data_IF_542888897379
#
_entry.id   IF_542888897379
#
_cell.length_a   1.000
_cell.length_b   1.000
_cell.length_c   1.000
_cell.angle_alpha   90.00
_cell.angle_beta   90.00
_cell.angle_gamma   90.00
#
_symmetry.space_group_name_H-M   'P 1'
#
loop_
_entity.id
_entity.type
_entity.pdbx_description
1 polymer ?
#
# COMPACT_ATOMS: atom_id res chain seq x y z
N UNK A 1 25.00 -18.79 20.29
CA UNK A 1 24.51 -17.45 19.44
C UNK A 1 24.01 -16.46 19.97
N UNK A 2 24.29 -15.06 19.87
CA UNK A 2 23.47 -14.05 20.58
C UNK A 2 22.17 -13.81 19.28
N UNK A 3 20.80 -14.10 19.78
CA UNK A 3 19.60 -13.78 19.33
C UNK A 3 19.37 -11.88 20.16
N UNK A 4 19.50 -11.63 18.22
CA UNK A 4 19.06 -9.94 18.78
C UNK A 4 17.30 -9.87 18.67
N UNK A 5 16.85 -9.42 19.70
CA UNK A 5 15.17 -9.01 19.94
C UNK A 5 15.55 -7.63 20.48
N UNK A 6 14.71 -6.88 19.64
CA UNK A 6 14.47 -5.43 20.03
C UNK A 6 13.04 -5.58 20.51
N UNK A 7 12.77 -5.34 22.05
CA UNK A 7 11.53 -5.12 22.46
C UNK A 7 11.07 -3.46 22.83
N UNK A 8 9.95 -3.26 21.74
CA UNK A 8 9.70 -2.00 21.94
C UNK A 8 8.05 -2.12 22.76
N UNK A 9 8.25 -1.35 23.70
CA UNK A 9 6.97 -0.96 24.63
C UNK A 9 6.17 0.57 24.27
N UNK A 10 4.87 0.30 24.37
CA UNK A 10 3.48 1.60 24.24
C UNK A 10 3.36 2.13 25.07
N UNK A 11 3.89 3.11 25.85
CA UNK A 11 2.52 3.45 26.66
C UNK A 11 1.87 4.54 26.41
N UNK A 12 0.71 4.80 26.74
CA UNK A 12 -0.33 5.75 26.20
C UNK A 12 0.52 7.36 26.30
N UNK A 13 0.55 7.85 25.13
CA UNK A 13 1.06 9.15 24.53
C UNK A 13 2.70 9.50 25.19
N UNK A 14 2.70 9.13 23.73
CA UNK A 14 3.88 10.11 23.02
C UNK A 14 5.46 9.74 23.68
N UNK A 15 5.82 8.32 24.22
CA UNK A 15 7.52 8.54 24.33
C UNK A 15 7.46 6.97 24.04
N UNK A 16 8.56 6.85 23.55
CA UNK A 16 9.25 5.49 22.94
C UNK A 16 10.30 5.05 23.60
N UNK A 17 10.28 3.95 24.06
CA UNK A 17 11.41 3.50 25.06
C UNK A 17 12.00 2.12 23.83
N UNK A 18 13.17 2.44 23.60
CA UNK A 18 13.69 1.08 22.99
C UNK A 18 14.68 0.19 24.04
N UNK A 19 14.83 -0.76 24.84
CA UNK A 19 15.85 -1.37 25.19
C UNK A 19 16.35 -2.57 24.58
N UNK A 20 17.72 -2.86 24.54
CA UNK A 20 18.31 -3.73 24.21
C UNK A 20 18.68 -4.95 24.95
N UNK A 21 17.63 -6.03 25.17
CA UNK A 21 17.85 -7.13 25.76
C UNK A 21 18.56 -8.24 25.05
N UNK A 22 19.69 -9.00 26.00
CA UNK A 22 20.42 -9.88 25.71
C UNK A 22 20.10 -10.87 26.37
N UNK A 23 19.99 -11.87 25.74
CA UNK A 23 19.35 -13.35 25.62
C UNK A 23 21.05 -13.83 26.09
N UNK A 24 21.05 -14.44 27.09
CA UNK A 24 22.66 -14.78 27.08
C UNK A 24 22.12 -16.39 27.17
N UNK A 25 22.40 -17.22 26.61
CA UNK A 25 22.19 -19.09 26.50
C UNK A 25 23.18 -19.56 26.64
N UNK A 26 23.80 -19.56 27.74
CA UNK A 26 25.36 -20.43 28.27
C UNK A 26 26.31 -19.60 29.16
N UNK A 27 26.70 -19.94 30.58
CA UNK A 27 27.50 -19.33 31.38
C UNK A 27 28.93 -18.69 30.49
N UNK A 28 29.24 -19.42 29.74
CA UNK A 28 30.61 -19.00 29.18
C UNK A 28 30.82 -18.12 28.76
N UNK A 29 30.03 -17.55 27.93
CA UNK A 29 29.09 -15.99 27.06
C UNK A 29 29.44 -14.96 28.40
N UNK A 30 29.08 -15.11 29.55
CA UNK A 30 29.72 -14.02 30.67
C UNK A 30 30.80 -13.20 31.12
N UNK A 31 31.46 -14.51 30.92
CA UNK A 31 32.94 -14.26 30.66
C UNK A 31 33.67 -13.37 29.80
N UNK A 32 33.12 -13.49 28.44
CA UNK A 32 34.01 -12.47 27.59
C UNK A 32 33.52 -11.73 27.91
N UNK A 33 31.94 -10.51 27.84
CA UNK A 33 31.29 -10.05 27.69
C UNK A 33 32.08 -9.04 29.62
N UNK A 34 32.45 -9.47 30.51
CA UNK A 34 32.68 -8.65 31.52
C UNK A 34 34.18 -7.98 31.50
N UNK A 35 34.80 -8.48 30.13
CA UNK A 35 36.21 -7.43 29.84
C UNK A 35 36.00 -6.46 28.56
N UNK A 36 34.69 -6.13 28.05
CA UNK A 36 34.43 -4.78 27.05
C UNK A 36 34.12 -4.09 27.15
N UNK A 37 33.50 -3.97 28.58
CA UNK A 37 32.38 -3.04 29.29
C UNK A 37 32.84 -2.56 30.51
N UNK A 38 33.30 -1.34 30.59
CA UNK A 38 33.57 -0.80 31.46
C UNK A 38 32.39 -0.39 33.22
N UNK A 39 33.21 -1.03 34.05
CA UNK A 39 32.39 -1.16 35.22
C UNK A 39 31.45 -0.12 35.54
N UNK A 40 31.83 1.21 34.95
CA UNK A 40 30.99 2.24 35.38
C UNK A 40 29.65 2.15 34.26
N UNK A 41 29.73 1.84 33.26
CA UNK A 41 28.52 2.09 32.30
C UNK A 41 27.34 0.53 32.76
N UNK A 42 28.22 -0.21 33.23
CA UNK A 42 27.10 -1.20 33.40
C UNK A 42 26.45 -0.57 35.14
N UNK A 43 27.20 0.09 35.69
CA UNK A 43 26.28 0.50 37.03
C UNK A 43 25.69 1.64 36.69
N UNK A 44 25.55 2.68 35.53
CA UNK A 44 24.56 3.76 35.41
C UNK A 44 23.77 3.11 34.57
N UNK A 45 23.91 1.56 34.05
CA UNK A 45 22.97 1.07 33.66
C UNK A 45 21.84 0.12 34.47
N UNK A 46 22.23 -0.13 35.50
CA UNK A 46 21.65 -1.10 36.71
C UNK A 46 20.93 0.48 37.42
N UNK A 47 21.81 0.96 37.84
CA UNK A 47 20.72 2.13 38.74
C UNK A 47 19.75 2.86 38.04
N UNK A 48 20.09 3.52 36.30
CA UNK A 48 18.60 3.32 35.88
C UNK A 48 17.59 2.54 35.69
N UNK A 49 18.04 1.35 35.29
CA UNK A 49 16.96 0.34 35.50
C UNK A 49 16.12 -0.14 36.93
N UNK A 50 16.92 0.13 37.96
CA UNK A 50 16.58 0.09 39.42
C UNK A 50 15.63 1.16 39.82
N UNK A 51 15.77 2.26 39.27
CA UNK A 51 14.73 3.66 39.25
C UNK A 51 13.96 3.45 38.37
N UNK A 52 13.69 3.09 37.31
CA UNK A 52 13.15 2.78 36.37
C UNK A 52 11.29 1.42 37.34
N UNK A 53 11.95 0.44 37.96
CA UNK A 53 11.67 -0.11 38.16
C UNK A 53 10.78 0.09 39.95
N UNK A 54 11.16 1.32 39.88
CA UNK A 54 10.89 1.94 41.14
C UNK A 54 9.52 2.91 40.68
N UNK A 55 9.24 3.64 39.63
CA UNK A 55 8.60 3.94 39.20
C UNK A 55 6.95 3.51 39.35
N UNK A 56 6.57 2.70 39.84
CA UNK A 56 5.12 2.33 40.17
C UNK A 56 4.32 2.04 38.80
N UNK A 57 4.73 1.60 37.62
CA UNK A 57 3.98 1.04 36.88
C UNK A 57 3.44 -0.22 37.14
N UNK A 58 2.30 -0.63 37.19
CA UNK A 58 1.40 -2.23 37.94
C UNK A 58 1.28 -2.41 36.54
N UNK A 59 2.22 -3.63 35.97
CA UNK A 59 1.61 -4.69 35.19
C UNK A 59 0.77 -5.42 35.44
N UNK A 60 -0.70 -5.50 34.42
CA UNK A 60 -1.39 -6.54 34.72
C UNK A 60 -0.79 -7.94 34.05
N UNK A 61 -0.33 -8.89 34.55
CA UNK A 61 -0.29 -9.67 33.64
C UNK A 61 -0.82 -11.37 34.29
N UNK A 62 -2.03 -11.42 32.68
CA UNK A 62 -2.88 -12.55 33.49
C UNK A 62 -2.11 -13.85 33.14
N UNK A 63 -1.37 -14.46 34.24
CA UNK A 63 -0.48 -15.92 33.92
C UNK A 63 -1.86 -16.77 34.61
N UNK A 64 -2.29 -17.57 33.99
CA UNK A 64 -2.78 -18.61 34.19
C UNK A 64 -2.12 -19.83 34.92
N UNK A 65 -1.90 -19.61 35.94
CA UNK A 65 -1.18 -21.20 36.84
C UNK A 65 -1.08 -20.42 38.37
N UNK A 66 -0.73 -21.15 39.25
CA UNK A 66 -0.85 -20.76 40.76
C UNK A 66 0.11 -20.54 41.09
N UNK A 67 1.00 -20.27 42.37
CA UNK A 67 1.45 -19.99 43.56
C UNK A 67 2.03 -18.86 44.35
N UNK A 68 1.73 -18.08 45.25
CA UNK A 68 2.99 -17.61 46.25
C UNK A 68 2.90 -16.16 46.02
N UNK A 69 1.95 -14.94 46.67
CA UNK A 69 2.51 -14.37 47.50
C UNK A 69 3.18 -13.89 48.69
N UNK A 70 3.85 -12.94 48.84
CA UNK A 70 3.01 -11.65 49.26
C UNK A 70 3.94 -10.07 49.65
N UNK A 71 2.25 -9.07 49.07
CA UNK A 71 2.41 -8.09 49.92
C UNK A 71 3.60 -7.00 50.22
N UNK A 72 3.25 -5.85 50.27
CA UNK A 72 4.06 -4.41 49.91
C UNK A 72 4.74 -3.46 51.70
N UNK A 73 5.08 -2.94 51.30
CA UNK A 73 5.73 -1.35 51.84
C UNK A 73 5.69 -0.34 51.02
N UNK A 74 5.21 0.92 51.86
CA UNK A 74 4.99 2.34 51.10
C UNK A 74 6.23 3.31 50.99
N UNK A 75 5.97 4.12 50.30
CA UNK A 75 6.41 5.62 50.49
C UNK A 75 6.44 6.75 49.65
N UNK A 76 6.26 7.78 49.42
CA UNK A 76 5.68 9.31 49.17
C UNK A 76 6.90 9.85 49.04
N UNK A 77 6.74 10.42 48.10
CA UNK A 77 7.13 12.19 48.25
C UNK A 77 7.39 12.72 46.80
N UNK A 78 7.26 13.92 46.70
CA UNK A 78 7.17 14.83 45.66
C UNK A 78 8.58 15.73 45.64
N UNK A 79 9.52 16.15 44.19
CA UNK A 79 9.34 17.27 43.27
C UNK A 79 10.15 17.27 42.24
N UNK A 80 10.02 18.62 41.31
CA UNK A 80 10.52 18.44 39.75
C UNK A 80 11.83 18.82 39.92
N UNK A 81 12.28 18.70 38.47
CA UNK A 81 14.09 19.72 38.56
C UNK A 81 14.43 19.73 36.90
N UNK A 82 14.27 20.97 36.10
CA UNK A 82 14.69 21.84 35.26
C UNK A 82 15.50 20.93 34.52
N UNK A 83 15.44 21.15 33.03
CA UNK A 83 16.40 21.58 31.66
C UNK A 83 17.81 21.12 31.97
N UNK A 84 18.61 20.74 31.14
CA UNK A 84 19.81 20.93 30.30
C UNK A 84 19.86 20.69 28.74
N UNK A 85 20.27 21.40 28.31
CA UNK A 85 20.25 21.53 27.02
C UNK A 85 21.62 20.63 26.82
N UNK A 86 21.92 19.72 25.57
CA UNK A 86 23.58 19.68 24.82
C UNK A 86 22.67 20.15 23.48
N UNK A 87 23.62 20.90 23.09
CA UNK A 87 24.19 21.31 21.32
C UNK A 87 24.94 20.37 21.51
N UNK A 88 24.80 19.80 19.94
CA UNK A 88 25.98 19.19 18.96
C UNK A 88 25.63 18.28 18.15
N UNK A 89 25.19 18.42 16.99
CA UNK A 89 25.86 17.94 15.64
C UNK A 89 24.66 18.16 14.74
N UNK A 90 25.33 19.01 13.36
CA UNK A 90 24.51 19.35 12.84
C UNK A 90 24.74 17.96 11.43
N UNK A 91 23.52 17.19 11.38
CA UNK A 91 23.44 16.29 10.39
C UNK A 91 23.24 16.74 9.05
N UNK A 92 23.91 16.33 8.23
CA UNK A 92 24.13 16.98 6.89
C UNK A 92 22.53 16.19 6.27
N UNK A 93 21.51 16.95 5.81
CA UNK A 93 20.27 15.79 5.58
C UNK A 93 20.05 15.69 4.05
N UNK A 94 21.77 15.88 3.38
CA UNK A 94 21.51 16.13 1.41
C UNK A 94 21.24 14.97 0.82
N UNK A 95 21.08 14.18 1.57
CA UNK A 95 20.68 12.09 0.95
C UNK A 95 19.83 11.67 1.40
N UNK A 96 18.53 12.25 0.32
CA UNK A 96 17.12 11.94 0.62
C UNK A 96 17.02 11.12 -0.58
N UNK A 97 17.01 10.10 -0.32
CA UNK A 97 16.22 8.56 -1.55
C UNK A 97 15.11 8.60 -1.80
N UNK A 98 14.35 8.39 -3.17
CA UNK A 98 13.27 9.18 -3.51
C UNK A 98 11.97 8.37 -2.97
N UNK A 99 10.33 8.70 -3.27
CA UNK A 99 9.43 7.99 -2.86
C UNK A 99 8.32 7.61 -4.30
N UNK A 100 8.25 6.55 -4.57
CA UNK A 100 7.41 6.07 -5.64
C UNK A 100 5.85 5.61 -5.10
N UNK A 101 5.32 6.20 -3.42
CA UNK A 101 4.75 5.79 -3.37
C UNK A 101 3.04 6.75 -4.18
N UNK A 102 3.19 7.43 -4.75
CA UNK A 102 2.07 8.77 -5.73
C UNK A 102 1.96 8.55 -6.71
N UNK A 103 0.69 8.24 -7.29
CA UNK A 103 0.66 9.65 -8.68
C UNK A 103 -1.23 9.36 -9.67
N UNK A 104 -1.80 8.58 -8.88
CA UNK A 104 -3.09 7.65 -9.03
C UNK A 104 -3.94 8.77 -9.96
N UNK A 105 -4.13 10.19 -10.08
CA UNK A 105 -5.04 10.97 -10.49
C UNK A 105 -3.79 11.13 -12.51
N UNK A 106 -2.68 10.98 -12.57
CA UNK A 106 -2.19 11.61 -13.43
C UNK A 106 -1.27 10.75 -14.33
N UNK A 107 -0.70 9.97 -13.86
CA UNK A 107 0.55 8.95 -14.49
C UNK A 107 0.18 7.42 -14.32
N UNK A 108 0.48 6.96 -15.69
CA UNK A 108 0.10 5.82 -16.49
C UNK A 108 1.21 4.97 -16.15
N UNK A 109 2.26 5.00 -16.44
CA UNK A 109 3.27 4.00 -16.60
C UNK A 109 4.55 4.98 -16.10
N UNK A 110 5.42 4.43 -15.26
CA UNK A 110 7.24 4.14 -15.31
C UNK A 110 7.54 3.71 -15.64
N UNK A 111 8.74 4.10 -16.51
CA UNK A 111 9.93 3.06 -17.04
C UNK A 111 11.29 3.64 -16.70
N UNK A 112 11.92 2.53 -16.09
CA UNK A 112 13.33 3.07 -16.15
C UNK A 112 14.02 2.49 -17.65
N UNK A 113 14.94 2.45 -18.06
CA UNK A 113 15.92 2.86 -19.13
C UNK A 113 17.56 3.16 -18.47
N UNK A 114 18.19 2.61 -18.51
CA UNK A 114 19.34 2.22 -18.25
C UNK A 114 19.73 2.34 -19.68
N UNK A 115 20.38 3.64 -20.43
CA UNK A 115 21.17 4.16 -21.46
C UNK A 115 22.53 3.17 -21.57
N UNK A 116 23.09 2.01 -22.30
CA UNK A 116 24.15 1.30 -22.26
C UNK A 116 24.40 2.37 -22.99
N UNK A 117 25.72 3.08 -22.91
CA UNK A 117 26.77 3.51 -23.68
C UNK A 117 28.14 4.25 -23.37
N UNK A 118 27.52 5.17 -22.21
CA UNK A 118 28.66 6.10 -21.67
C UNK A 118 28.54 5.68 -20.12
N UNK A 119 29.56 4.64 -20.00
CA UNK A 119 29.39 4.83 -18.13
C UNK A 119 30.37 4.65 -17.59
N UNK A 120 30.72 6.05 -18.07
CA UNK A 120 32.44 6.52 -17.49
C UNK A 120 32.58 7.71 -16.63
N UNK A 121 31.81 8.43 -16.67
CA UNK A 121 31.74 9.63 -15.65
C UNK A 121 30.04 10.04 -15.10
N UNK A 122 29.16 9.14 -15.24
CA UNK A 122 28.23 9.81 -14.79
C UNK A 122 27.53 9.17 -13.32
N UNK A 123 27.07 9.89 -12.30
CA UNK A 123 27.43 9.95 -11.25
C UNK A 123 26.55 8.56 -11.00
N UNK A 124 27.04 7.26 -10.32
CA UNK A 124 26.10 6.13 -9.56
C UNK A 124 24.85 6.07 -9.15
N UNK A 125 24.28 7.35 -8.63
CA UNK A 125 23.20 7.47 -8.06
C UNK A 125 21.96 8.05 -8.29
N UNK A 126 21.70 7.93 -9.34
CA UNK A 126 20.30 8.55 -10.30
C UNK A 126 19.71 7.41 -11.12
N UNK A 127 19.22 6.31 -10.65
CA UNK A 127 18.09 5.70 -11.52
C UNK A 127 17.35 6.73 -11.94
N UNK A 128 16.91 6.62 -13.71
CA UNK A 128 16.31 8.13 -14.22
C UNK A 128 14.98 6.86 -14.56
N UNK A 129 14.34 7.68 -13.68
CA UNK A 129 12.86 7.48 -13.49
C UNK A 129 12.38 8.55 -14.27
N UNK A 130 11.51 7.92 -15.67
CA UNK A 130 11.25 8.60 -16.65
C UNK A 130 9.32 8.71 -16.66
N UNK A 131 8.86 9.17 -17.15
CA UNK A 131 7.15 9.28 -16.79
C UNK A 131 6.48 9.21 -17.78
N UNK A 132 5.48 8.27 -18.13
CA UNK A 132 4.69 8.34 -19.35
C UNK A 132 3.25 8.70 -19.20
N UNK A 133 2.75 10.09 -19.77
CA UNK A 133 1.50 10.23 -19.88
C UNK A 133 0.86 9.38 -20.78
N UNK A 134 -0.19 9.18 -20.74
CA UNK A 134 -0.99 8.98 -22.08
C UNK A 134 -1.71 10.35 -22.66
N UNK A 135 -2.27 11.20 -22.18
CA UNK A 135 -2.67 12.68 -22.11
C UNK A 135 -1.29 13.18 -22.79
N UNK A 136 -1.66 14.25 -23.93
CA UNK A 136 -0.87 15.45 -24.41
C UNK A 136 -1.28 16.42 -23.68
N UNK A 137 -2.24 16.53 -23.16
CA UNK A 137 -2.70 17.50 -22.17
C UNK A 137 -2.29 17.29 -21.06
N UNK A 138 -2.02 16.27 -20.08
CA UNK A 138 -1.26 16.21 -18.90
C UNK A 138 -0.08 16.48 -19.20
N UNK A 139 0.42 15.96 -20.15
CA UNK A 139 1.92 16.04 -20.05
C UNK A 139 2.22 17.39 -20.42
N UNK A 140 1.36 18.35 -21.15
CA UNK A 140 1.47 19.88 -21.39
C UNK A 140 1.43 20.41 -19.95
N UNK A 141 0.52 20.12 -19.58
CA UNK A 141 0.38 20.89 -17.66
C UNK A 141 1.66 20.37 -17.45
N UNK A 142 1.61 19.31 -17.24
CA UNK A 142 3.02 18.31 -16.57
C UNK A 142 4.19 20.02 -16.64
N UNK A 143 4.59 19.33 -18.14
CA UNK A 143 6.04 20.64 -18.52
C UNK A 143 5.62 22.38 -18.20
N UNK A 144 4.41 22.72 -18.02
CA UNK A 144 4.06 24.33 -17.56
C UNK A 144 4.68 24.39 -16.08
N UNK A 145 3.79 23.17 -15.28
CA UNK A 145 4.32 23.21 -13.95
C UNK A 145 6.07 22.57 -14.18
N UNK A 146 6.95 23.25 -14.61
CA UNK A 146 8.19 22.77 -14.92
C UNK A 146 8.59 21.20 -14.37
N UNK A 147 7.96 20.55 -15.07
CA UNK A 147 8.10 19.14 -14.75
C UNK A 147 8.67 18.60 -13.59
N UNK A 148 8.04 19.34 -12.69
CA UNK A 148 7.90 18.80 -11.53
C UNK A 148 6.88 18.27 -10.42
N UNK A 149 7.23 17.55 -9.89
CA UNK A 149 6.09 17.10 -8.37
C UNK A 149 6.66 17.18 -7.12
N UNK A 150 5.60 17.66 -6.25
CA UNK A 150 5.47 18.39 -4.84
C UNK A 150 5.27 17.23 -4.33
N UNK A 151 5.97 17.19 -3.14
CA UNK A 151 5.27 15.96 -2.05
C UNK A 151 5.05 16.35 -1.17
N UNK A 152 3.89 17.00 -0.51
CA UNK A 152 3.95 17.74 1.30
C UNK A 152 3.36 16.06 2.04
N UNK A 153 4.55 16.30 3.04
CA UNK A 153 4.10 15.37 3.94
C UNK A 153 3.38 15.88 5.03
N UNK A 154 2.04 15.71 4.95
CA UNK A 154 1.15 16.61 5.51
C UNK A 154 0.72 15.62 6.85
N UNK A 155 1.61 14.22 6.90
CA UNK A 155 1.60 13.33 8.46
C UNK A 155 1.75 14.19 10.08
N UNK A 156 2.93 14.87 9.45
CA UNK A 156 3.48 15.94 10.73
C UNK A 156 2.78 17.42 10.08
N UNK A 157 1.65 17.67 10.96
CA UNK A 157 0.77 18.52 10.75
C UNK A 157 1.49 20.30 11.31
N UNK A 158 2.46 19.89 12.24
CA UNK A 158 3.44 20.81 12.67
C UNK A 158 4.60 21.12 11.72
N UNK A 159 4.75 20.82 11.22
CA UNK A 159 6.23 20.84 10.21
C UNK A 159 6.07 20.02 9.00
N UNK A 160 5.00 20.42 8.33
CA UNK A 160 4.94 19.96 7.07
C UNK A 160 6.07 19.79 6.00
N UNK A 161 6.85 18.98 5.96
CA UNK A 161 8.02 18.99 4.78
C UNK A 161 7.04 18.71 3.64
N UNK A 162 8.16 19.36 2.69
CA UNK A 162 8.08 19.53 1.12
C UNK A 162 9.05 18.84 0.22
N UNK A 163 8.87 18.25 -1.08
CA UNK A 163 10.03 17.43 -1.03
C UNK A 163 9.93 17.55 -2.66
N UNK A 164 10.65 18.42 -3.69
CA UNK A 164 9.93 19.16 -4.89
C UNK A 164 10.94 18.07 -5.62
N UNK A 165 10.77 17.11 -6.48
CA UNK A 165 11.78 16.08 -7.72
C UNK A 165 10.93 17.18 -8.99
N UNK A 166 12.29 16.93 -9.63
CA UNK A 166 11.85 16.95 -11.47
C UNK A 166 12.61 15.67 -12.25
N UNK A 167 11.67 15.21 -13.32
CA UNK A 167 10.84 14.22 -13.44
C UNK A 167 11.28 14.40 -15.09
N UNK A 168 12.13 13.76 -16.13
CA UNK A 168 11.80 13.24 -17.38
C UNK A 168 10.65 12.76 -17.68
N UNK A 169 9.53 13.39 -18.94
CA UNK A 169 8.36 13.37 -19.12
C UNK A 169 7.99 13.02 -20.64
N UNK A 170 7.26 11.99 -21.13
CA UNK A 170 6.81 11.70 -22.23
C UNK A 170 5.59 11.21 -22.50
N UNK A 171 5.19 11.63 -23.80
CA UNK A 171 3.59 10.97 -24.70
C UNK A 171 4.00 9.82 -25.25
N UNK A 172 4.11 8.84 -24.41
CA UNK A 172 4.33 7.44 -25.17
C UNK A 172 5.71 7.31 -24.74
N UNK A 173 6.62 6.20 -25.70
CA UNK A 173 7.95 5.69 -25.96
C UNK A 173 8.31 6.70 -27.10
N UNK A 174 9.49 7.45 -26.78
CA UNK A 174 9.82 8.08 -27.83
C UNK A 174 10.45 7.19 -29.11
N UNK A 175 9.51 7.41 -29.95
CA UNK A 175 10.30 6.63 -31.19
C UNK A 175 11.73 6.21 -31.63
N UNK A 176 12.53 6.90 -31.35
CA UNK A 176 13.77 6.90 -31.20
C UNK A 176 14.90 6.16 -30.73
N UNK A 177 14.23 5.41 -29.57
CA UNK A 177 14.96 4.98 -28.42
C UNK A 177 14.51 3.15 -28.62
N UNK A 178 14.66 2.43 -29.75
CA UNK A 178 14.81 1.41 -29.40
C UNK A 178 14.95 0.48 -28.06
N UNK A 179 14.93 0.76 -27.34
CA UNK A 179 15.69 0.60 -25.61
C UNK A 179 14.82 -0.69 -25.09
N UNK A 180 14.79 -1.59 -25.11
CA UNK A 180 14.78 -2.63 -23.71
C UNK A 180 13.90 -1.93 -22.48
N UNK A 181 12.75 -2.16 -21.97
CA UNK A 181 12.50 -1.70 -20.65
C UNK A 181 12.57 -3.01 -19.80
N UNK A 182 13.74 -2.38 -18.58
CA UNK A 182 13.95 -3.28 -18.00
C UNK A 182 13.12 -3.17 -16.76
N UNK A 183 12.46 -1.90 -16.21
CA UNK A 183 11.46 -2.26 -15.31
C UNK A 183 10.43 -1.29 -15.35
N UNK A 184 8.93 -1.36 -15.23
CA UNK A 184 7.78 -0.87 -15.37
C UNK A 184 6.94 -1.05 -14.47
N UNK A 185 6.37 0.27 -13.77
CA UNK A 185 5.54 0.38 -12.96
C UNK A 185 4.49 0.54 -13.27
N UNK A 186 3.20 0.12 -13.51
CA UNK A 186 1.76 0.80 -14.23
C UNK A 186 0.98 0.93 -12.71
N UNK A 187 0.41 2.29 -12.71
CA UNK A 187 -0.71 2.56 -11.71
C UNK A 187 -1.85 2.64 -12.29
N UNK A 188 -2.56 1.60 -11.93
CA UNK A 188 -3.94 1.28 -12.69
C UNK A 188 -5.03 2.09 -11.55
N UNK A 189 -5.47 2.83 -12.52
CA UNK A 189 -6.91 3.13 -11.96
C UNK A 189 -8.13 3.27 -13.27
N UNK A 190 -7.58 2.50 -14.09
CA UNK A 190 -9.26 2.25 -14.79
C UNK A 190 -9.07 0.48 -15.30
N UNK A 191 -9.83 -0.26 -15.70
CA UNK A 191 -9.59 -1.69 -16.53
C UNK A 191 -9.12 -1.20 -18.07
N UNK A 192 -8.57 0.01 -18.40
CA UNK A 192 -8.42 -0.02 -19.95
C UNK A 192 -6.30 0.08 -19.96
N UNK A 193 -6.10 -0.94 -19.27
CA UNK A 193 -4.81 -1.55 -18.83
C UNK A 193 -4.12 -1.64 -20.31
N UNK A 194 -5.00 -2.56 -21.22
CA UNK A 194 -4.37 -2.77 -22.63
C UNK A 194 -3.96 -1.72 -23.26
N UNK A 195 -5.20 -0.79 -23.28
CA UNK A 195 -4.54 0.52 -24.01
C UNK A 195 -3.59 1.19 -23.52
N UNK A 196 -3.48 1.11 -22.58
CA UNK A 196 -2.21 1.72 -21.61
C UNK A 196 -0.71 1.45 -21.92
N UNK A 197 -0.90 -0.23 -22.33
CA UNK A 197 0.80 -0.44 -22.16
C UNK A 197 0.72 -0.55 -23.60
N UNK A 198 -0.07 -1.82 -24.45
CA UNK A 198 -0.14 -1.28 -25.83
C UNK A 198 1.23 -0.95 -27.05
N UNK A 199 1.28 0.30 -26.50
CA UNK A 199 2.25 1.43 -26.81
C UNK A 199 3.62 0.97 -26.39
N UNK A 200 3.50 0.43 -25.69
CA UNK A 200 5.30 -0.55 -24.84
C UNK A 200 5.56 -1.63 -25.30
N UNK A 201 4.63 -2.49 -25.57
CA UNK A 201 4.45 -4.25 -25.76
C UNK A 201 6.23 -4.43 -26.43
N UNK A 202 6.59 -3.20 -27.69
CA UNK A 202 7.64 -3.44 -28.37
C UNK A 202 8.80 -3.52 -27.78
N UNK A 203 9.03 -3.26 -26.33
CA UNK A 203 9.85 -2.53 -25.07
C UNK A 203 10.16 -3.89 -24.61
N UNK A 204 8.78 -4.41 -24.38
CA UNK A 204 8.90 -5.40 -23.12
C UNK A 204 9.16 -7.05 -23.21
N UNK A 205 10.13 -7.42 -23.15
CA UNK A 205 9.97 -8.85 -23.07
C UNK A 205 9.79 -9.41 -21.66
N UNK A 206 10.45 -11.06 -21.69
CA UNK A 206 10.11 -11.67 -20.91
C UNK A 206 11.15 -11.33 -19.50
N UNK A 207 12.73 -10.47 -20.19
CA UNK A 207 13.38 -10.01 -19.05
C UNK A 207 12.37 -8.66 -18.30
N UNK A 208 11.44 -8.06 -18.77
CA UNK A 208 11.36 -7.01 -18.29
C UNK A 208 10.05 -7.16 -16.44
N UNK A 209 10.22 -6.59 -15.94
CA UNK A 209 9.34 -6.93 -14.69
C UNK A 209 8.74 -5.84 -14.53
N UNK A 210 7.12 -5.95 -14.43
CA UNK A 210 6.09 -5.03 -15.11
C UNK A 210 5.00 -5.00 -13.08
N UNK A 211 5.08 -4.07 -12.68
CA UNK A 211 4.36 -3.57 -11.16
C UNK A 211 3.23 -3.28 -11.38
N UNK A 212 2.39 -3.49 -11.30
CA UNK A 212 0.91 -3.38 -11.17
C UNK A 212 0.62 -2.75 -9.78
N UNK A 213 0.48 -1.41 -9.54
CA UNK A 213 -0.35 -0.96 -8.40
C UNK A 213 -1.35 -0.52 -8.64
N UNK A 214 -2.22 -1.00 -7.22
CA UNK A 214 -3.56 -0.73 -7.12
C UNK A 214 -4.42 -1.12 -7.90
N UNK A 215 -3.96 -1.94 -9.11
CA UNK A 215 -4.71 -2.84 -10.55
C UNK A 215 -5.91 -3.74 -9.60
N UNK A 216 -7.18 -3.00 -9.96
CA UNK A 216 -8.65 -4.25 -9.43
C UNK A 216 -8.71 -5.18 -9.56
N UNK A 217 -9.11 -5.92 -8.43
CA UNK A 217 -9.03 -7.47 -8.07
C UNK A 217 -9.68 -8.21 -9.72
N UNK A 218 -9.26 -9.10 -10.08
CA UNK A 218 -9.79 -9.54 -11.55
C UNK A 218 -9.28 -8.66 -12.71
N UNK A 219 -9.04 -7.33 -12.72
CA UNK A 219 -8.51 -6.65 -13.77
C UNK A 219 -7.09 -7.75 -14.50
N UNK A 220 -6.51 -7.83 -14.30
CA UNK A 220 -5.39 -8.25 -14.32
C UNK A 220 -5.09 -10.00 -15.36
N UNK A 221 -5.97 -10.44 -14.42
CA UNK A 221 -6.37 -11.98 -15.44
C UNK A 221 -6.57 -12.47 -16.97
N UNK A 222 -7.49 -11.41 -17.16
CA UNK A 222 -8.36 -11.09 -18.68
C UNK A 222 -7.18 -10.46 -19.40
N UNK A 223 -6.49 -9.40 -19.12
CA UNK A 223 -5.94 -8.47 -19.71
C UNK A 223 -4.50 -8.91 -20.20
N UNK A 224 -3.72 -9.47 -19.24
CA UNK A 224 -2.02 -10.25 -19.35
C UNK A 224 -2.53 -11.38 -20.26
N UNK A 225 -3.66 -11.87 -20.30
CA UNK A 225 -3.31 -13.43 -21.43
C UNK A 225 -3.92 -12.50 -22.96
N UNK A 226 -4.58 -11.14 -22.92
CA UNK A 226 -5.37 -10.87 -23.85
C UNK A 226 -3.58 -10.21 -24.68
N UNK A 227 -2.72 -9.95 -23.54
CA UNK A 227 -1.81 -9.14 -24.03
C UNK A 227 -0.70 -9.64 -24.29
N UNK A 228 0.04 -10.49 -23.46
CA UNK A 228 1.26 -12.12 -23.58
C UNK A 228 0.40 -13.03 -23.52
N UNK A 229 0.29 -13.77 -24.58
CA UNK A 229 0.01 -14.86 -25.07
C UNK A 229 0.71 -15.58 -24.44
N UNK A 230 0.14 -17.14 -23.40
CA UNK A 230 1.01 -17.47 -22.56
C UNK A 230 2.43 -18.36 -22.95
N UNK A 231 1.85 -18.64 -24.36
CA UNK A 231 2.74 -19.63 -25.42
C UNK A 231 3.85 -18.73 -25.99
N UNK A 232 3.91 -17.32 -26.41
CA UNK A 232 5.09 -16.71 -27.11
C UNK A 232 6.61 -16.34 -26.33
N UNK A 233 6.70 -16.92 -25.51
CA UNK A 233 7.50 -16.94 -24.60
C UNK A 233 8.05 -15.08 -24.26
N UNK A 234 7.28 -14.18 -24.59
CA UNK A 234 7.45 -12.92 -24.63
C UNK A 234 6.50 -12.11 -22.99
N UNK A 235 6.19 -13.01 -22.08
CA UNK A 235 5.30 -12.80 -20.97
C UNK A 235 6.82 -12.04 -20.24
N UNK A 236 6.22 -10.56 -20.01
CA UNK A 236 7.60 -10.09 -18.29
C UNK A 236 7.19 -11.00 -17.32
N UNK A 237 7.96 -10.44 -16.30
CA UNK A 237 7.89 -10.51 -14.79
C UNK A 237 6.99 -9.95 -14.33
N UNK A 238 5.64 -10.45 -13.61
CA UNK A 238 4.94 -9.68 -13.21
C UNK A 238 4.39 -9.74 -11.90
N UNK A 239 4.69 -8.66 -11.52
CA UNK A 239 4.05 -8.37 -10.08
C UNK A 239 2.58 -7.10 -9.98
N UNK A 240 2.07 -7.60 -8.73
CA UNK A 240 1.18 -6.48 -8.54
C UNK A 240 1.35 -6.23 -6.86
N UNK A 241 0.85 -4.66 -6.47
CA UNK A 241 0.83 -3.98 -5.61
C UNK A 241 -0.49 -3.59 -4.89
N UNK A 242 -0.71 -3.28 -3.88
CA UNK A 242 -1.99 -2.75 -3.14
C UNK A 242 -1.22 -1.81 -2.49
N UNK A 243 -1.62 -0.82 -2.41
CA UNK A 243 -1.52 0.35 -1.20
C UNK A 243 -2.30 1.18 -0.51
N UNK A 244 -1.79 0.70 0.85
CA UNK A 244 -3.17 1.53 1.74
C UNK A 244 -2.95 3.14 2.47
N UNK A 245 -1.75 3.87 1.90
CA UNK A 245 -1.82 5.19 1.77
C UNK A 245 -2.83 6.16 1.39
N UNK A 246 -3.38 6.91 2.46
CA UNK A 246 -3.98 8.13 1.63
C UNK A 246 -2.95 9.12 0.82
N UNK A 247 -3.56 9.21 0.09
CA UNK A 247 -2.75 10.31 -1.04
C UNK A 247 -3.69 11.57 -2.31
N UNK A 248 -3.27 12.73 -1.85
CA UNK A 248 -4.50 13.62 -2.82
C UNK A 248 -3.62 14.18 -3.83
N UNK A 249 -3.93 14.10 -5.13
CA UNK A 249 -3.50 15.06 -5.92
C UNK A 249 -4.05 16.19 -5.77
N UNK A 250 -3.31 17.38 -5.79
CA UNK A 250 -4.18 18.96 -6.21
C UNK A 250 -3.50 19.32 -7.57
N UNK A 251 -3.89 20.50 -7.88
CA UNK A 251 -3.11 21.44 -8.77
C UNK A 251 -2.09 21.02 -9.38
N UNK A 252 -1.34 21.17 -10.27
CA UNK A 252 0.26 21.33 -10.64
C UNK A 252 1.05 20.59 -10.26
N UNK A 253 0.45 19.03 -10.05
CA UNK A 253 1.77 18.06 -9.90
C UNK A 253 1.34 17.91 -8.23
N UNK A 254 1.44 18.52 -7.30
CA UNK A 254 0.98 18.65 -5.89
C UNK A 254 0.60 17.65 -5.43
N UNK A 255 1.03 16.61 -4.51
CA UNK A 255 0.98 15.45 -3.36
C UNK A 255 0.70 15.79 -2.39
N UNK A 256 -0.20 15.56 -1.86
CA UNK A 256 -0.44 15.42 0.19
C UNK A 256 -0.42 14.09 0.17
N UNK A 257 0.59 13.67 1.63
CA UNK A 257 0.35 12.55 1.76
C UNK A 257 0.05 12.76 3.33
N UNK A 258 -1.21 11.80 3.17
CA UNK A 258 -2.16 12.38 4.39
C UNK A 258 -2.64 11.53 5.11
N UNK A 259 -2.60 9.89 5.08
CA UNK A 259 -2.95 9.09 5.45
C UNK A 259 -1.46 7.87 5.59
N UNK A 260 -0.73 7.54 6.69
CA UNK A 260 0.18 6.72 6.85
C UNK A 260 -0.42 5.22 6.19
N UNK A 261 0.65 4.63 5.06
CA UNK A 261 0.17 3.25 5.03
C UNK A 261 1.34 2.54 4.48
N UNK A 262 1.19 1.29 3.88
CA UNK A 262 1.67 0.52 3.23
C UNK A 262 1.62 0.42 1.87
N UNK A 263 2.88 -0.35 1.55
CA UNK A 263 2.82 -1.19 0.03
C UNK A 263 3.29 -2.34 0.19
N UNK A 264 1.86 -3.21 -0.39
CA UNK A 264 2.78 -4.66 -0.25
C UNK A 264 2.37 -4.94 -1.81
N UNK A 265 3.62 -5.94 -2.24
CA UNK A 265 3.81 -6.15 -3.59
C UNK A 265 3.49 -7.87 -3.10
N UNK A 266 3.68 -7.95 -4.16
CA UNK A 266 3.26 -9.69 -4.26
C UNK A 266 3.98 -10.49 -6.37
N UNK A 267 4.50 -11.11 -6.46
CA UNK A 267 4.32 -11.78 -7.69
C UNK A 267 3.38 -12.10 -8.41
N UNK A 268 2.72 -12.26 -9.58
CA UNK A 268 1.59 -12.56 -10.12
C UNK A 268 1.65 -13.67 -10.74
N UNK A 269 1.07 -14.79 -10.98
CA UNK A 269 0.78 -15.73 -11.96
C UNK A 269 0.45 -15.69 -13.33
N UNK A 270 1.44 -15.25 -14.12
CA UNK A 270 1.35 -14.93 -15.38
C UNK A 270 1.24 -15.90 -16.55
N UNK A 271 2.09 -17.10 -16.38
CA UNK A 271 2.32 -18.26 -17.19
C UNK A 271 2.16 -19.69 -16.34
N UNK A 272 1.87 -19.27 -14.98
CA UNK A 272 1.12 -20.48 -13.91
C UNK A 272 0.02 -20.91 -13.60
N UNK A 273 -0.60 -22.25 -13.81
CA UNK A 273 -2.24 -21.94 -13.44
C UNK A 273 -2.22 -21.70 -12.14
N UNK A 274 -3.28 -20.83 -11.88
CA UNK A 274 -4.00 -19.90 -10.12
C UNK A 274 -3.42 -20.88 -8.96
N UNK A 275 -4.05 -21.85 -9.19
CA UNK A 275 -4.06 -23.07 -8.00
C UNK A 275 -2.60 -23.63 -8.11
N UNK A 276 -1.37 -23.97 -8.92
CA UNK A 276 -0.31 -24.59 -8.10
C UNK A 276 0.40 -23.29 -8.17
N UNK A 277 0.38 -22.24 -8.66
CA UNK A 277 1.00 -20.93 -7.85
C UNK A 277 0.75 -20.74 -6.55
N UNK A 278 -0.40 -20.47 -6.15
CA UNK A 278 -1.23 -20.20 -4.50
C UNK A 278 -0.32 -21.41 -3.72
N UNK A 279 -0.69 -22.71 -4.18
CA UNK A 279 0.14 -23.85 -3.61
C UNK A 279 2.07 -23.25 -3.36
N UNK A 280 2.61 -23.08 -4.40
CA UNK A 280 3.96 -22.65 -4.36
C UNK A 280 3.89 -21.34 -4.15
N UNK A 281 3.04 -20.79 -3.10
CA UNK A 281 3.72 -19.35 -3.63
C UNK A 281 4.77 -19.15 -2.56
N UNK A 282 5.33 -19.85 -1.26
CA UNK A 282 6.56 -19.63 -0.58
C UNK A 282 7.55 -19.69 -1.56
N UNK A 283 8.05 -20.82 -2.84
CA UNK A 283 8.89 -21.20 -3.84
C UNK A 283 9.34 -19.44 -4.01
N UNK A 284 8.12 -18.49 -4.59
CA UNK A 284 8.03 -16.81 -4.83
C UNK A 284 8.84 -15.90 -3.90
N UNK A 285 8.21 -16.20 -2.68
CA UNK A 285 9.07 -15.73 -1.62
C UNK A 285 9.36 -16.05 -0.63
N UNK A 286 11.11 -16.88 -1.14
CA UNK A 286 12.27 -17.24 0.26
C UNK A 286 13.00 -16.36 0.45
N UNK A 287 13.17 -15.70 1.70
CA UNK A 287 13.92 -15.16 2.41
C UNK A 287 15.69 -15.16 1.60
N UNK A 288 15.53 -16.48 0.88
CA UNK A 288 17.21 -16.43 0.23
C UNK A 288 16.55 -15.88 -1.65
N UNK A 289 15.84 -15.67 -1.93
CA UNK A 289 15.68 -15.51 -3.51
C UNK A 289 15.96 -13.82 -3.35
N UNK A 290 16.54 -13.83 -4.73
CA UNK A 290 17.05 -12.68 -5.64
C UNK A 290 15.87 -11.45 -5.82
N UNK A 291 15.25 -11.25 -4.64
CA UNK A 291 14.30 -10.19 -4.66
C UNK A 291 14.64 -9.71 -6.28
N UNK A 292 13.79 -9.12 -7.30
CA UNK A 292 13.90 -8.30 -8.17
C UNK A 292 14.47 -6.53 -7.83
N UNK A 293 15.79 -5.92 -8.64
CA UNK A 293 15.96 -4.98 -8.21
C UNK A 293 15.04 -3.93 -8.05
N UNK A 294 14.09 -4.00 -8.77
CA UNK A 294 13.04 -3.08 -8.78
C UNK A 294 12.00 -3.10 -7.30
N UNK A 295 11.65 -4.24 -6.74
CA UNK A 295 11.19 -4.44 -5.57
C UNK A 295 11.81 -4.15 -4.48
N UNK A 296 13.38 -4.65 -5.00
CA UNK A 296 13.95 -4.05 -3.55
C UNK A 296 14.45 -2.95 -3.46
N UNK A 297 14.71 -2.07 -4.35
CA UNK A 297 14.66 -0.84 -4.53
C UNK A 297 13.40 0.01 -3.96
N UNK A 298 12.13 -0.89 -3.87
CA UNK A 298 10.97 -0.02 -3.39
C UNK A 298 11.40 -0.36 -2.34
N UNK A 299 11.64 -1.55 -1.62
CA UNK A 299 11.49 -2.19 -0.02
C UNK A 299 12.70 -0.92 0.63
N UNK A 300 13.96 -0.61 0.13
CA UNK A 300 14.83 -0.07 0.78
C UNK A 300 13.97 1.62 0.74
N UNK A 301 12.82 2.07 0.39
CA UNK A 301 12.58 3.16 0.46
C UNK A 301 11.24 3.32 2.00
N UNK A 302 12.16 3.72 2.90
CA UNK A 302 11.20 4.25 3.97
C UNK A 302 10.06 4.63 4.17
N UNK A 303 9.72 5.69 3.17
CA UNK A 303 8.64 6.26 3.05
C UNK A 303 7.31 5.69 2.68
N UNK A 304 7.45 4.72 1.99
CA UNK A 304 6.54 3.96 1.18
C UNK A 304 6.22 2.85 1.83
N UNK A 305 6.83 2.33 3.10
CA UNK A 305 7.05 1.19 3.61
C UNK A 305 6.56 -0.01 3.03
N UNK A 306 6.90 -0.41 2.16
CA UNK A 306 6.79 -1.68 1.34
C UNK A 306 7.28 -2.71 1.56
N UNK A 307 6.56 -3.72 1.60
CA UNK A 307 6.84 -5.12 2.18
C UNK A 307 6.33 -5.96 0.77
N UNK A 308 7.49 -7.28 0.60
CA UNK A 308 7.08 -8.26 -0.40
C UNK A 308 6.23 -9.28 0.21
N UNK A 309 5.45 -9.92 0.08
CA UNK A 309 4.60 -10.60 0.88
C UNK A 309 4.15 -11.59 -0.49
N UNK A 310 3.32 -12.90 0.33
CA UNK A 310 2.58 -13.84 -0.26
C UNK A 310 1.87 -13.22 -1.09
N UNK A 311 0.99 -13.82 -1.96
CA UNK A 311 -0.39 -13.86 -3.10
C UNK A 311 -1.39 -13.51 -2.05
N UNK A 312 -1.36 -14.91 -1.46
CA UNK A 312 -2.81 -15.05 -0.26
C UNK A 312 -2.85 -13.42 0.37
N UNK A 313 -1.85 -12.89 0.81
CA UNK A 313 -1.32 -12.18 1.47
C UNK A 313 -2.62 -10.63 0.94
N UNK A 314 -1.72 -10.30 0.06
CA UNK A 314 -1.73 -9.36 -0.55
C UNK A 314 -3.48 -9.68 -1.17
N UNK A 315 -3.97 -10.60 -1.69
CA UNK A 315 -5.60 -10.52 -2.09
C UNK A 315 -6.29 -10.75 -0.73
N UNK A 316 -5.74 -10.83 0.09
CA UNK A 316 -6.86 -10.50 1.37
C UNK A 316 -7.23 -8.72 1.37
N UNK A 317 -6.40 -8.24 0.98
CA UNK A 317 -6.29 -6.91 0.83
C UNK A 317 -7.06 -6.16 0.17
N UNK A 318 -6.76 -6.66 -1.33
CA UNK A 318 -7.94 -6.48 -2.80
C UNK A 318 -9.06 -7.19 -2.46
N UNK A 319 -9.31 -8.08 -1.56
CA UNK A 319 -10.78 -8.53 -1.67
C UNK A 319 -11.81 -7.21 -1.07
N UNK A 320 -10.99 -6.94 0.66
CA UNK A 320 -11.17 -5.82 1.62
C UNK A 320 -11.59 -4.51 0.56
N UNK A 321 -10.74 -4.15 -0.16
CA UNK A 321 -10.62 -2.93 -1.02
C UNK A 321 -12.30 -3.02 -2.17
N UNK A 322 -11.63 -3.94 -2.83
CA UNK A 322 -13.21 -4.40 -3.25
C UNK A 322 -14.42 -4.48 -2.67
N UNK A 323 -14.93 -4.64 -1.83
CA UNK A 323 -16.35 -4.22 -0.77
C UNK A 323 -16.03 -3.16 -0.37
N UNK A 324 -15.13 -2.10 -0.11
CA UNK A 324 -14.99 -0.48 0.38
C UNK A 324 -15.33 0.11 -0.94
N UNK A 325 -15.09 -0.47 -2.21
CA UNK A 325 -14.98 0.53 -3.31
C UNK A 325 -16.90 -0.10 -3.59
N UNK A 326 -16.95 -0.74 -3.76
CA UNK A 326 -18.47 -1.53 -3.82
C UNK A 326 -19.60 -0.81 -3.41
N UNK A 327 -19.36 -0.30 -1.98
CA UNK A 327 -20.22 0.57 -1.28
C UNK A 327 -20.08 1.90 -1.03
N UNK A 328 -18.80 2.23 -0.90
CA UNK A 328 -18.63 3.83 -1.10
C UNK A 328 -18.92 4.63 -2.39
N UNK A 329 -18.31 3.69 -3.19
CA UNK A 329 -17.82 4.92 -4.52
C UNK A 329 -19.18 4.97 -5.03
N UNK A 330 -20.60 3.77 -5.15
CA UNK A 330 -21.48 4.04 -5.44
C UNK A 330 -22.57 5.12 -4.98
N UNK A 331 -22.96 4.81 -3.55
CA UNK A 331 -23.45 5.85 -2.20
C UNK A 331 -22.87 6.90 -2.78
N UNK A 332 -21.78 7.42 -2.68
CA UNK A 332 -20.61 8.69 -2.61
C UNK A 332 -21.53 9.54 -3.87
N UNK A 333 -21.16 8.59 -4.82
CA UNK A 333 -20.99 9.09 -5.95
C UNK A 333 -22.87 9.31 -6.53
N UNK A 334 -23.96 8.95 -5.67
CA UNK A 334 -25.52 8.98 -5.79
C UNK A 334 -26.12 9.83 -5.13
N UNK A 335 -25.90 10.15 -3.80
CA UNK A 335 -26.34 10.25 -2.71
C UNK A 335 -25.24 12.02 -2.35
N UNK A 336 -24.41 12.43 -2.67
CA UNK A 336 -24.08 13.28 -2.86
C UNK A 336 -23.93 13.95 -1.29
N UNK A 337 -24.01 13.08 -0.67
CA UNK A 337 -23.57 13.24 0.92
C UNK A 337 -22.45 12.86 1.66
N UNK A 338 -22.21 14.28 2.39
CA UNK A 338 -20.77 13.70 3.78
C UNK A 338 -20.71 12.16 4.03
N UNK A 339 -19.63 11.09 3.62
CA UNK A 339 -19.51 9.88 3.45
C UNK A 339 -19.76 10.03 5.29
N UNK A 340 -19.56 10.53 5.83
CA UNK A 340 -19.68 10.50 7.45
C UNK A 340 -20.99 10.41 7.89
N UNK A 341 -21.82 11.09 7.13
CA UNK A 341 -23.10 10.93 7.50
C UNK A 341 -23.95 9.70 7.37
N UNK A 342 -22.70 8.60 6.22
CA UNK A 342 -22.64 7.00 6.61
C UNK A 342 -23.20 6.34 7.64
N UNK A 343 -22.37 7.08 9.18
CA UNK A 343 -22.34 6.35 10.57
C UNK A 343 -23.61 6.48 11.11
N UNK A 344 -24.48 7.34 10.56
CA UNK A 344 -25.90 7.66 11.78
C UNK A 344 -27.44 6.99 10.77
N UNK A 345 -27.51 7.04 9.36
CA UNK A 345 -28.40 6.74 8.88
C UNK A 345 -28.59 4.77 9.03
N UNK A 346 -29.72 4.46 9.80
CA UNK A 346 -29.74 3.13 10.25
C UNK A 346 -30.14 2.36 8.65
N UNK A 347 -30.97 3.43 7.70
CA UNK A 347 -31.58 2.50 6.33
C UNK A 347 -30.18 2.15 5.68
N UNK A 348 -29.10 3.11 5.53
CA UNK A 348 -28.38 2.75 4.92
C UNK A 348 -27.28 1.53 4.97
N UNK A 349 -26.75 1.66 6.34
CA UNK A 349 -26.62 0.38 7.39
C UNK A 349 -26.81 -1.03 6.59
N UNK A 350 -28.21 -0.83 6.19
CA UNK A 350 -28.45 -2.20 5.79
C UNK A 350 -28.79 -2.01 4.25
N UNK A 351 -28.39 -1.35 3.64
CA UNK A 351 -27.96 -1.16 2.43
C UNK A 351 -26.60 -1.62 2.23
N UNK A 352 -25.93 -0.83 3.04
CA UNK A 352 -24.02 -1.62 3.22
C UNK A 352 -23.95 -3.37 3.34
N UNK A 353 -24.72 -3.97 4.30
CA UNK A 353 -24.72 -4.59 4.54
C UNK A 353 -25.05 -5.46 3.11
N UNK A 354 -26.40 -5.43 2.51
CA UNK A 354 -26.89 -6.24 1.56
C UNK A 354 -26.17 -6.06 0.54
N UNK A 355 -25.03 -5.16 -0.24
CA UNK A 355 -24.14 -5.12 -0.64
C UNK A 355 -22.87 -6.09 -0.71
N UNK A 356 -22.57 -6.15 0.49
CA UNK A 356 -21.66 -6.83 1.49
C UNK A 356 -22.02 -8.26 1.23
N UNK A 357 -23.07 -8.52 1.29
CA UNK A 357 -23.54 -10.11 0.93
C UNK A 357 -23.48 -10.65 -0.27
N UNK A 358 -24.16 -9.88 -1.24
CA UNK A 358 -23.42 -9.94 -2.73
C UNK A 358 -22.04 -10.06 -2.86
N UNK A 359 -21.05 -9.16 -2.64
CA UNK A 359 -20.08 -9.33 -2.72
C UNK A 359 -19.59 -10.24 -2.06
N UNK A 360 -20.03 -11.07 -0.77
CA UNK A 360 -19.09 -12.29 -0.05
C UNK A 360 -20.05 -13.21 -1.36
N UNK A 361 -20.75 -13.72 -1.56
CA UNK A 361 -21.42 -14.47 -2.96
C UNK A 361 -20.61 -14.09 -3.87
N UNK A 362 -20.50 -13.48 -4.30
CA UNK A 362 -19.74 -13.26 -5.79
C UNK A 362 -18.48 -13.49 -5.50
N UNK A 363 -17.55 -13.40 -4.13
CA UNK A 363 -16.19 -13.45 -3.98
C UNK A 363 -15.90 -14.94 -3.57
N UNK A 364 -16.99 -15.38 -3.02
CA UNK A 364 -16.98 -17.42 -3.20
C UNK A 364 -16.98 -18.23 -3.87
N UNK A 365 -17.78 -17.72 -5.00
CA UNK A 365 -17.90 -18.02 -6.11
C UNK A 365 -16.58 -18.17 -7.02
N UNK A 366 -15.58 -16.67 -6.82
CA UNK A 366 -14.52 -16.77 -7.86
C UNK A 366 -13.40 -17.52 -7.70
N UNK A 367 -12.52 -18.25 -8.74
CA UNK A 367 -11.92 -19.22 -8.31
C UNK A 367 -10.76 -18.79 -7.98
N UNK A 368 -9.98 -17.44 -7.77
CA UNK A 368 -9.43 -16.69 -7.33
C UNK A 368 -9.15 -16.77 -5.29
N UNK A 369 -10.31 -16.91 -5.41
CA UNK A 369 -10.73 -16.97 -3.56
C UNK A 369 -11.18 -18.56 -3.08
N UNK A 370 -11.33 -19.57 -4.20
CA UNK A 370 -11.04 -20.90 -4.04
C UNK A 370 -9.64 -21.43 -3.90
N UNK A 371 -9.26 -20.85 -5.12
CA UNK A 371 -7.50 -21.02 -4.35
C UNK A 371 -6.79 -20.69 -3.38
N UNK A 372 -6.97 -19.74 -3.09
CA UNK A 372 -6.53 -19.13 -1.79
C UNK A 372 -7.22 -19.97 -0.58
N UNK A 373 -8.17 -20.03 -0.38
CA UNK A 373 -9.06 -20.87 0.53
C UNK A 373 -8.38 -22.57 0.92
N UNK A 374 -8.51 -22.89 -0.74
CA UNK A 374 -7.74 -24.43 -0.60
C UNK A 374 -6.04 -24.13 0.06
N UNK A 375 -5.67 -23.42 0.03
CA UNK A 375 -4.35 -23.10 0.45
C UNK A 375 -4.16 -22.79 1.67
N UNK A 376 -5.20 -21.95 2.45
CA UNK A 376 -4.91 -20.81 3.78
C UNK A 376 -6.08 -21.03 4.21
N UNK A 377 -6.60 -21.77 5.24
CA UNK A 377 -8.44 -22.04 5.04
C UNK A 377 -8.17 -20.62 5.99
N UNK A 378 -7.39 -19.91 6.91
CA UNK A 378 -7.76 -18.70 7.42
C UNK A 378 -8.11 -17.47 7.02
N UNK A 379 -7.96 -18.00 5.35
CA UNK A 379 -8.29 -16.83 4.31
C UNK A 379 -10.31 -16.40 4.26
N UNK A 380 -10.24 -17.54 4.85
CA UNK A 380 -12.14 -17.48 4.99
C UNK A 380 -12.57 -16.38 5.26
N UNK A 381 -11.89 -16.05 6.75
CA UNK A 381 -12.05 -14.99 7.86
C UNK A 381 -11.78 -13.48 7.00
N UNK A 382 -11.53 -13.16 5.47
CA UNK A 382 -11.16 -11.94 5.15
C UNK A 382 -12.98 -11.88 4.13
N UNK A 383 -13.63 -12.44 3.95
CA UNK A 383 -15.19 -12.72 3.78
C UNK A 383 -16.29 -12.71 5.32
N UNK A 384 -15.66 -12.33 6.28
CA UNK A 384 -16.75 -12.14 7.49
C UNK A 384 -17.19 -10.93 7.30
N UNK A 385 -18.72 -11.08 7.41
CA UNK A 385 -19.17 -10.23 7.00
C UNK A 385 -19.23 -8.90 8.06
N UNK A 386 -18.99 -8.94 9.15
CA UNK A 386 -19.41 -8.06 10.11
C UNK A 386 -17.94 -7.28 10.19
N UNK A 387 -16.88 -7.52 10.11
CA UNK A 387 -15.07 -7.41 9.96
C UNK A 387 -15.73 -6.80 8.66
N UNK A 388 -15.97 -6.97 7.23
CA UNK A 388 -16.34 -6.36 6.65
C UNK A 388 -17.11 -5.13 6.56
N UNK A 389 -18.20 -5.19 7.12
CA UNK A 389 -18.99 -3.96 7.28
C UNK A 389 -18.24 -2.68 8.45
N UNK A 390 -17.62 -3.37 9.29
CA UNK A 390 -16.86 -2.57 10.24
C UNK A 390 -15.90 -1.84 9.29
N UNK A 391 -14.92 -2.65 8.29
CA UNK A 391 -13.58 -2.27 7.55
C UNK A 391 -14.69 -1.22 6.50
N UNK A 392 -15.73 -1.21 6.09
CA UNK A 392 -16.21 -0.25 5.15
C UNK A 392 -16.57 1.30 6.26
N UNK A 393 -16.85 0.95 7.52
CA UNK A 393 -17.23 2.24 8.59
C UNK A 393 -15.90 2.57 8.39
N UNK A 394 -15.42 2.10 8.99
CA UNK A 394 -13.63 2.76 8.91
C UNK A 394 -13.40 3.52 7.72
N UNK A 395 -13.39 2.92 6.69
CA UNK A 395 -12.83 3.76 5.31
C UNK A 395 -13.86 5.11 5.34
N UNK A 396 -14.85 4.79 5.31
CA UNK A 396 -15.67 6.03 5.36
C UNK A 396 -15.15 7.34 6.23
N UNK A 397 -15.11 7.06 7.68
CA UNK A 397 -14.42 7.48 8.17
C UNK A 397 -12.95 8.45 8.01
N UNK A 398 -12.14 7.82 7.59
CA UNK A 398 -10.81 7.92 6.81
C UNK A 398 -10.89 8.95 5.21
N UNK A 399 -11.97 8.53 4.80
CA UNK A 399 -10.98 9.16 3.05
C UNK A 399 -11.95 10.25 3.09
N UNK A 400 -13.22 10.72 4.01
CA UNK A 400 -14.16 11.80 3.76
C UNK A 400 -14.82 11.66 2.21
N UNK A 401 -15.53 12.91 2.33
CA UNK A 401 -16.21 12.86 0.45
C UNK A 401 -15.36 13.67 -0.51
N UNK A 402 -14.95 13.48 -1.51
CA UNK A 402 -14.20 13.80 -2.58
C UNK A 402 -12.81 13.04 -3.17
N UNK A 403 -12.61 12.52 -3.10
CA UNK A 403 -11.73 11.34 -3.61
C UNK A 403 -11.93 11.04 -5.00
N UNK A 404 -11.51 11.79 -5.78
CA UNK A 404 -11.74 11.80 -7.45
C UNK A 404 -11.10 10.73 -7.70
N UNK A 405 -10.91 9.62 -7.33
CA UNK A 405 -10.04 8.23 -7.51
C UNK A 405 -10.84 7.04 -7.64
N UNK A 406 -12.11 7.20 -7.38
CA UNK A 406 -12.90 6.25 -7.24
C UNK A 406 -13.35 5.85 -8.70
N UNK A 407 -13.02 4.30 -8.60
CA UNK A 407 -13.72 3.78 -10.12
C UNK A 407 -14.95 3.18 -9.81
N UNK A 408 -16.49 3.73 -9.99
CA UNK A 408 -17.39 3.97 -9.49
C UNK A 408 -18.31 2.48 -9.45
N UNK A 409 -17.69 1.87 -10.78
CA UNK A 409 -18.39 1.15 -11.77
C UNK A 409 -17.65 0.00 -11.57
N UNK A 410 -16.89 0.08 -11.45
CA UNK A 410 -15.39 -1.67 -11.16
C UNK A 410 -16.41 -2.64 -10.34
N UNK A 411 -16.32 -2.01 -9.51
CA UNK A 411 -16.50 -2.99 -8.18
C UNK A 411 -17.51 -3.84 -7.90
N UNK A 412 -18.85 -2.59 -8.37
CA UNK A 412 -20.36 -3.24 -8.85
C UNK A 412 -20.38 -4.18 -10.07
N UNK A 413 -19.91 -3.81 -10.98
CA UNK A 413 -19.52 -4.50 -12.06
C UNK A 413 -18.70 -5.45 -11.90
N UNK A 414 -17.65 -6.16 -11.18
CA UNK A 414 -17.22 -7.38 -11.09
C UNK A 414 -18.05 -8.34 -10.16
N UNK A 415 -18.27 -7.61 -9.07
CA UNK A 415 -19.66 -8.29 -8.07
C UNK A 415 -21.04 -8.75 -9.23
N UNK A 416 -21.34 -8.01 -10.51
CA UNK A 416 -22.62 -8.24 -10.89
C UNK A 416 -22.31 -9.79 -12.14
N UNK A 417 -21.09 -9.20 -12.48
CA UNK A 417 -20.49 -10.03 -13.51
C UNK A 417 -20.47 -11.55 -12.65
N UNK A 418 -19.54 -11.62 -11.79
CA UNK A 418 -19.22 -12.98 -10.75
C UNK A 418 -20.14 -14.07 -10.49
N UNK A 419 -21.62 -12.84 -10.15
CA UNK A 419 -22.92 -13.25 -9.46
C UNK A 419 -23.63 -13.96 -10.45
N UNK A 420 -23.22 -13.42 -11.47
CA UNK A 420 -24.25 -14.18 -13.02
C UNK A 420 -23.66 -15.10 -13.51
N UNK A 421 -22.55 -15.53 -13.54
CA UNK A 421 -21.47 -16.51 -14.19
C UNK A 421 -21.91 -17.80 -13.74
N UNK A 422 -22.67 -17.38 -12.35
CA UNK A 422 -22.84 -18.67 -10.79
C UNK A 422 -24.21 -18.52 -10.71
N UNK A 423 -25.20 -18.32 -11.49
CA UNK A 423 -26.52 -18.04 -10.99
C UNK A 423 -27.03 -17.55 -9.86
N UNK A 424 -26.13 -16.56 -9.18
CA UNK A 424 -26.61 -15.77 -8.04
C UNK A 424 -26.92 -14.48 -8.68
N UNK A 425 -27.98 -14.17 -7.92
CA UNK A 425 -28.53 -12.53 -8.02
C UNK A 425 -27.49 -11.66 -7.35
N UNK A 426 -27.49 -10.60 -7.98
CA UNK A 426 -26.85 -8.96 -7.04
C UNK A 426 -27.70 -8.36 -7.59
N UNK A 427 -28.98 -8.10 -6.75
CA UNK A 427 -29.69 -6.74 -7.37
C UNK A 427 -29.58 -5.43 -6.81
N UNK A 428 -29.10 -5.45 -5.97
CA UNK A 428 -28.36 -3.90 -5.46
C UNK A 428 -26.86 -3.38 -6.08
N UNK A 429 -26.19 -4.25 -6.25
CA UNK A 429 -25.18 -3.98 -7.03
C UNK A 429 -25.67 -3.84 -8.34
N UNK A 430 -26.02 -4.55 -8.83
CA UNK A 430 -26.84 -4.46 -10.13
C UNK A 430 -27.84 -2.71 -10.61
N UNK A 431 -28.35 -2.33 -9.78
CA UNK A 431 -29.25 -0.99 -9.15
C UNK A 431 -28.34 -0.26 -9.37
N UNK A 432 -27.67 -0.47 -8.34
CA UNK A 432 -26.44 0.99 -8.21
C UNK A 432 -25.31 1.12 -9.66
N UNK A 433 -25.13 0.31 -9.91
CA UNK A 433 -24.80 0.19 -11.65
C UNK A 433 -25.31 1.07 -12.39
N UNK A 434 -26.81 0.51 -12.56
CA UNK A 434 -27.01 1.03 -13.90
C UNK A 434 -28.04 2.92 -12.96
N UNK A 435 -28.12 2.99 -12.00
CA UNK A 435 -27.91 4.41 -11.32
C UNK A 435 -27.12 5.52 -11.40
N UNK A 436 -25.68 4.86 -11.75
CA UNK A 436 -24.22 5.30 -12.30
C UNK A 436 -24.15 5.76 -13.22
N UNK A 437 -24.29 4.40 -13.90
CA UNK A 437 -24.29 4.77 -15.81
C UNK A 437 -25.09 5.65 -16.07
N UNK A 438 -26.45 5.30 -15.46
CA UNK A 438 -28.19 6.53 -15.72
C UNK A 438 -27.18 8.19 -15.26
N UNK A 439 -26.21 8.32 -14.17
CA UNK A 439 -26.46 9.52 -13.65
C UNK A 439 -25.30 10.54 -14.76
N UNK A 440 -24.24 9.57 -15.24
CA UNK A 440 -23.06 9.92 -16.05
C UNK A 440 -23.47 10.62 -17.36
N UNK A 441 -24.58 9.57 -18.13
CA UNK A 441 -25.28 9.80 -19.27
C UNK A 441 -26.10 11.06 -19.28
N UNK A 442 -27.10 11.67 -18.09
CA UNK A 442 -27.66 12.77 -17.58
C UNK A 442 -26.20 13.75 -17.64
N UNK A 443 -25.18 13.80 -17.05
CA UNK A 443 -24.33 14.75 -16.78
C UNK A 443 -23.83 15.09 -18.42
N UNK A 444 -23.19 13.49 -19.06
CA UNK A 444 -22.99 14.24 -20.58
C UNK A 444 -23.92 14.95 -21.56
N UNK A 445 -24.90 14.62 -21.04
CA UNK A 445 -26.18 15.41 -21.96
C UNK A 445 -26.25 16.68 -21.49
N UNK A 446 -26.10 16.91 -20.56
CA UNK A 446 -26.11 18.28 -19.67
C UNK A 446 -25.17 19.19 -20.37
N UNK A 447 -23.53 18.33 -20.44
CA UNK A 447 -22.56 19.35 -20.28
C UNK A 447 -22.57 19.25 -22.31
N UNK A 448 -23.48 18.64 -22.94
CA UNK A 448 -23.82 18.93 -24.23
C UNK A 448 -24.70 20.05 -25.06
N UNK A 449 -25.90 20.26 -24.09
CA UNK A 449 -26.65 21.44 -24.45
C UNK A 449 -25.73 22.52 -24.91
N UNK A 450 -25.89 22.91 -26.20
CA UNK A 450 -25.27 24.18 -26.24
C UNK A 450 -25.72 25.60 -25.50
N UNK A 451 -25.18 26.33 -24.52
CA UNK A 451 -25.43 27.59 -24.42
C UNK A 451 -26.05 28.48 -25.32
N UNK A 452 -27.15 28.37 -25.89
CA UNK A 452 -27.72 29.46 -26.52
C UNK A 452 -27.49 30.88 -25.75
N UNK A 453 -26.85 31.60 -26.37
CA UNK A 453 -25.92 32.86 -26.18
C UNK A 453 -26.78 33.87 -26.59
#
# INVERSE_FOLDING_TARGET
>A
MVAENIVTFNLEGSLWFAFKVFTIDNRASLKSLSQRTSASSITKCLKSLNAFLKSGLEFNISSSLPGVLPVPVLALTRTPLLVESISGTTLDWTSVKFSLATLTKAFEIFGFNPTSSTRENLDPKLNRVSLFFNSSRLLKSFHDSGSQIKLYNELNKRDPSATVSTFEAFKGVPETSESHVDDLIVSMKTTDFEDQITPYLHRITNKTNVLFVNAPLGSLDSSIKRIWRADSGSVPNIFQAVTTYGLINSTNFDVKYTLPGKMFISAFPSSEKLKNFVRKQELYYPGDILVPSLIKDLIDIPLINAQYCPFKDLFKLQVERLVVDACLNPLGQLLSFDVQALRDTTALNKVIETIIDEAVIAIKASPWFKAVVNSDKTAISVIDRQRLFAIVKQSAKQYGYGSSDMLPDFATNYIVRNSKSRHHAAPVNNLLRNLLISKRRSQQEQNEIPIVK
#
